data_IF_196179683713
#
_entry.id   IF_196179683713
#
_cell.length_a   1.000
_cell.length_b   1.000
_cell.length_c   1.000
_cell.angle_alpha   90.00
_cell.angle_beta   90.00
_cell.angle_gamma   90.00
#
_symmetry.space_group_name_H-M   'P 1'
#
loop_
_entity.id
_entity.type
_entity.pdbx_description
1 polymer ?
#
# COMPACT_ATOMS: atom_id res chain seq x y z
N UNK A 1 -8.09 -14.93 -14.82
CA UNK A 1 -8.51 -15.45 -13.44
C UNK A 1 -9.54 -15.21 -13.08
N UNK A 2 -11.16 -16.10 -13.40
CA UNK A 2 -12.43 -15.75 -13.21
C UNK A 2 -12.52 -15.85 -11.89
N UNK A 3 -13.32 -14.92 -11.06
CA UNK A 3 -13.80 -14.88 -9.98
C UNK A 3 -14.45 -16.17 -9.49
N UNK A 4 -14.22 -16.64 -8.10
CA UNK A 4 -14.92 -17.63 -7.82
C UNK A 4 -16.26 -17.68 -7.81
N UNK A 5 -16.32 -15.79 -6.42
CA UNK A 5 -17.95 -15.66 -6.38
C UNK A 5 -17.91 -14.60 -7.50
N UNK A 6 -18.82 -14.69 -8.30
CA UNK A 6 -19.88 -13.54 -8.97
C UNK A 6 -20.91 -13.13 -8.05
N UNK A 7 -20.65 -11.85 -7.86
CA UNK A 7 -21.54 -11.23 -6.47
C UNK A 7 -21.88 -9.76 -7.29
N UNK A 8 -22.79 -9.73 -8.07
CA UNK A 8 -23.55 -9.01 -9.02
C UNK A 8 -24.55 -8.22 -8.02
N UNK A 9 -25.38 -8.65 -7.04
CA UNK A 9 -26.47 -8.16 -6.22
C UNK A 9 -26.02 -7.03 -5.46
N UNK A 10 -26.21 -5.73 -6.03
CA UNK A 10 -25.56 -4.28 -5.23
C UNK A 10 -27.29 -4.42 -4.22
N UNK A 11 -28.17 -5.10 -4.04
CA UNK A 11 -29.51 -5.15 -3.40
C UNK A 11 -30.16 -3.60 -3.42
N UNK A 12 -29.90 -3.39 -4.88
CA UNK A 12 -30.21 -2.10 -5.57
C UNK A 12 -29.72 -0.70 -5.17
N UNK A 13 -28.35 -0.91 -4.76
CA UNK A 13 -27.94 0.49 -4.72
C UNK A 13 -26.78 0.20 -5.74
N UNK A 14 -26.04 1.31 -5.84
CA UNK A 14 -25.25 1.89 -7.44
C UNK A 14 -23.78 1.01 -6.87
N UNK A 15 -23.32 0.40 -8.21
CA UNK A 15 -21.88 -0.74 -7.87
C UNK A 15 -20.95 0.83 -8.10
N UNK A 16 -21.12 1.73 -8.27
CA UNK A 16 -20.05 2.64 -7.98
C UNK A 16 -20.48 4.15 -7.47
N UNK A 17 -19.39 4.51 -6.33
CA UNK A 17 -19.95 5.43 -5.42
C UNK A 17 -18.72 6.80 -6.03
N UNK A 18 -18.61 7.91 -6.03
CA UNK A 18 -17.58 9.23 -6.10
C UNK A 18 -16.85 9.39 -4.74
N UNK A 19 -16.01 8.73 -4.19
CA UNK A 19 -15.09 8.61 -3.04
C UNK A 19 -15.33 9.72 -2.39
N UNK A 20 -15.94 10.93 -2.18
CA UNK A 20 -16.12 12.33 -1.20
C UNK A 20 -17.44 11.94 -1.09
N UNK A 21 -17.77 10.79 -1.39
CA UNK A 21 -19.65 10.77 -0.96
C UNK A 21 -19.94 9.58 0.19
N UNK A 22 -18.75 9.66 1.05
CA UNK A 22 -18.86 8.24 1.99
C UNK A 22 -19.69 8.51 3.06
N UNK A 23 -19.62 10.24 3.51
CA UNK A 23 -20.42 10.61 4.58
C UNK A 23 -21.72 10.59 4.09
N UNK A 24 -21.74 11.36 3.17
CA UNK A 24 -23.13 10.98 2.13
C UNK A 24 -23.86 9.64 2.47
N UNK A 25 -23.70 8.48 1.81
CA UNK A 25 -23.70 7.34 2.01
C UNK A 25 -24.60 6.55 3.60
N UNK A 26 -23.38 7.26 4.26
CA UNK A 26 -23.53 6.83 5.88
C UNK A 26 -24.71 7.44 6.37
N UNK A 27 -24.97 8.69 6.41
CA UNK A 27 -26.07 9.68 6.67
C UNK A 27 -27.38 9.56 6.28
N UNK A 28 -27.62 9.34 4.56
CA UNK A 28 -28.86 9.44 3.54
C UNK A 28 -28.56 8.25 2.68
N UNK A 29 -28.53 7.07 3.58
CA UNK A 29 -28.53 5.55 2.39
C UNK A 29 -30.05 5.14 1.66
N UNK A 30 -29.71 5.21 0.37
CA UNK A 30 -30.77 5.06 -0.48
C UNK A 30 -30.96 6.27 -1.46
N UNK A 31 -30.33 7.62 -1.02
CA UNK A 31 -30.34 8.52 -1.64
C UNK A 31 -29.62 8.76 -3.17
N UNK A 32 -30.66 9.07 -4.43
CA UNK A 32 -29.94 9.22 -5.82
C UNK A 32 -28.94 10.37 -5.74
N UNK A 33 -28.32 10.76 -6.58
CA UNK A 33 -27.53 11.42 -6.92
C UNK A 33 -26.99 11.69 -8.29
N UNK A 34 -26.27 12.86 -9.01
CA UNK A 34 -26.29 13.01 -10.75
C UNK A 34 -24.72 12.81 -10.24
N UNK A 35 -23.66 12.07 -10.79
CA UNK A 35 -22.53 11.73 -11.01
C UNK A 35 -22.02 11.14 -12.58
N UNK A 36 -21.43 12.03 -12.95
CA UNK A 36 -20.84 11.75 -14.49
C UNK A 36 -21.61 11.05 -15.98
N UNK A 37 -22.95 11.83 -16.01
CA UNK A 37 -23.91 11.99 -16.87
C UNK A 37 -24.48 10.44 -16.31
N UNK A 38 -24.69 9.54 -14.71
CA UNK A 38 -25.23 8.70 -14.62
C UNK A 38 -26.16 9.11 -13.28
N UNK A 39 -26.59 8.33 -12.88
CA UNK A 39 -27.66 8.77 -11.62
C UNK A 39 -26.83 7.18 -10.63
N UNK A 40 -26.55 7.42 -9.30
CA UNK A 40 -25.78 6.90 -8.53
C UNK A 40 -26.34 6.89 -7.08
N UNK A 41 -27.19 5.90 -6.68
CA UNK A 41 -27.91 5.07 -5.50
C UNK A 41 -27.10 5.25 -4.69
N UNK A 42 -27.13 5.71 -3.33
CA UNK A 42 -26.12 5.40 -2.09
C UNK A 42 -26.19 4.18 -1.49
N UNK A 43 -24.99 3.71 -1.26
CA UNK A 43 -25.19 2.16 -0.53
C UNK A 43 -25.44 2.45 1.52
N UNK A 44 -26.19 1.68 1.87
CA UNK A 44 -26.22 1.63 3.72
C UNK A 44 -24.92 0.96 4.15
N UNK A 45 -24.23 1.37 4.40
CA UNK A 45 -22.86 1.30 4.78
C UNK A 45 -22.80 0.93 6.57
N UNK A 46 -22.59 0.02 6.80
CA UNK A 46 -22.75 -0.53 8.39
C UNK A 46 -20.96 -0.39 8.92
N UNK A 47 -19.62 -0.81 8.45
CA UNK A 47 -19.11 -1.16 8.94
C UNK A 47 -18.04 -0.33 8.03
N UNK A 48 -17.00 0.03 8.53
CA UNK A 48 -15.35 0.68 8.25
C UNK A 48 -14.49 0.29 8.77
N UNK A 49 -13.29 -0.14 7.55
CA UNK A 49 -12.64 -0.70 7.51
C UNK A 49 -11.33 0.04 7.02
N UNK A 50 -10.34 0.25 7.82
CA UNK A 50 -9.72 1.54 7.54
C UNK A 50 -7.67 1.16 7.81
N UNK A 51 -7.44 1.74 6.95
CA UNK A 51 -5.96 0.82 7.15
C UNK A 51 -4.94 1.76 5.54
N UNK A 52 -3.79 2.46 6.80
CA UNK A 52 -3.08 2.98 5.95
C UNK A 52 -3.22 4.81 4.99
N UNK A 53 -4.45 4.85 6.25
CA UNK A 53 -5.07 6.23 5.48
C UNK A 53 -5.52 7.14 7.13
N UNK A 54 -6.05 8.09 7.38
CA UNK A 54 -6.47 8.73 8.19
C UNK A 54 -7.64 9.68 7.26
N UNK A 55 -9.01 9.14 7.69
CA UNK A 55 -10.25 9.48 7.58
C UNK A 55 -10.18 11.11 8.24
N UNK A 56 -9.90 11.18 9.59
CA UNK A 56 -10.12 12.37 10.66
C UNK A 56 -9.16 13.56 10.03
N UNK A 57 -8.10 12.77 8.92
CA UNK A 57 -7.20 14.54 8.98
C UNK A 57 -8.04 14.95 7.16
N UNK A 58 -7.97 14.00 6.41
CA UNK A 58 -8.48 14.47 5.30
C UNK A 58 -9.65 14.70 4.57
N UNK A 59 -10.68 14.56 5.34
CA UNK A 59 -12.32 14.56 4.91
C UNK A 59 -12.42 15.59 5.78
N UNK A 60 -13.67 16.59 4.89
CA UNK A 60 -14.39 17.45 5.51
C UNK A 60 -15.25 17.71 6.13
N UNK A 61 -15.57 19.16 7.20
CA UNK A 61 -16.59 19.44 8.14
C UNK A 61 -16.82 17.94 9.55
N UNK A 62 -15.98 18.09 10.73
CA UNK A 62 -15.34 17.36 11.59
C UNK A 62 -17.25 16.44 12.40
N UNK A 63 -17.92 17.91 12.56
CA UNK A 63 -18.68 17.77 13.37
C UNK A 63 -19.72 16.98 12.70
N UNK A 64 -19.71 16.88 11.52
CA UNK A 64 -21.13 16.05 10.86
C UNK A 64 -20.24 14.55 10.44
N UNK A 65 -18.84 14.37 10.52
CA UNK A 65 -18.06 13.29 10.71
C UNK A 65 -18.42 12.64 12.06
N UNK A 66 -18.24 13.35 12.90
CA UNK A 66 -18.97 12.54 14.31
C UNK A 66 -20.48 12.14 14.39
N UNK A 67 -21.05 12.54 13.72
CA UNK A 67 -22.88 12.18 13.33
C UNK A 67 -22.92 11.01 12.90
N UNK A 68 -22.25 11.05 11.34
CA UNK A 68 -21.67 9.70 11.08
C UNK A 68 -21.21 8.71 11.52
N UNK A 69 -20.34 8.66 12.11
CA UNK A 69 -19.58 7.48 12.45
C UNK A 69 -20.20 7.17 13.85
N UNK A 70 -21.22 7.15 14.29
CA UNK A 70 -22.06 7.63 15.44
C UNK A 70 -23.40 6.35 14.76
N UNK A 71 -23.46 6.37 13.55
CA UNK A 71 -24.65 5.45 12.90
C UNK A 71 -23.77 4.37 11.78
N UNK A 72 -22.46 4.01 12.48
CA UNK A 72 -21.88 3.00 11.98
C UNK A 72 -22.23 1.93 13.39
N UNK A 73 -21.77 0.63 12.88
CA UNK A 73 -22.30 -0.59 13.72
C UNK A 73 -20.60 -1.18 13.76
N UNK A 74 -19.71 -0.88 13.70
CA UNK A 74 -18.44 -1.04 13.89
C UNK A 74 -17.01 -0.66 12.53
N UNK A 75 -16.43 -0.03 13.35
CA UNK A 75 -14.71 0.42 12.93
C UNK A 75 -13.85 0.33 13.07
N UNK A 76 -13.11 -0.49 12.25
CA UNK A 76 -11.73 -0.74 12.55
C UNK A 76 -10.79 -0.30 11.81
N UNK A 77 -9.58 0.10 12.65
CA UNK A 77 -8.67 0.69 11.98
C UNK A 77 -7.13 0.07 12.57
N UNK A 78 -6.14 -0.14 11.28
CA UNK A 78 -5.11 -0.70 11.42
C UNK A 78 -3.94 0.42 10.91
N UNK A 79 -3.41 0.70 11.78
CA UNK A 79 -2.23 1.92 11.95
C UNK A 79 -0.91 1.64 13.45
N UNK A 80 0.33 2.04 12.69
CA UNK A 80 1.11 2.34 13.51
C UNK A 80 1.17 3.17 14.44
N UNK A 81 0.42 4.11 14.37
CA UNK A 81 0.62 5.21 15.54
C UNK A 81 -0.77 5.42 15.87
N UNK A 82 -1.59 6.16 17.29
CA UNK A 82 -2.56 6.61 17.68
C UNK A 82 -2.95 7.89 17.12
N UNK A 83 -3.28 7.71 15.41
CA UNK A 83 -4.27 8.76 15.15
C UNK A 83 -5.21 9.28 15.54
N UNK A 84 -6.20 10.44 15.15
CA UNK A 84 -7.25 10.82 15.46
C UNK A 84 -7.87 9.37 14.78
N UNK A 85 -7.86 8.95 13.70
CA UNK A 85 -8.92 7.93 13.67
C UNK A 85 -9.07 6.76 14.43
N UNK A 86 -7.97 6.49 15.16
CA UNK A 86 -7.92 5.34 15.89
C UNK A 86 -8.88 5.58 16.86
N UNK A 87 -8.87 6.62 17.26
CA UNK A 87 -9.37 7.18 18.41
C UNK A 87 -10.79 7.44 18.42
N UNK A 88 -11.44 7.01 16.81
CA UNK A 88 -12.49 7.49 17.12
C UNK A 88 -13.25 6.30 16.11
N UNK A 89 -12.23 4.42 16.81
CA UNK A 89 -12.31 3.58 16.11
C UNK A 89 -12.95 2.87 17.66
N UNK A 90 -13.73 1.45 17.10
CA UNK A 90 -14.31 0.24 17.96
C UNK A 90 -12.82 -0.31 18.34
N UNK A 91 -12.33 -1.03 17.15
CA UNK A 91 -11.11 -1.76 17.11
C UNK A 91 -9.93 -1.42 16.78
N UNK A 92 -9.12 -1.41 17.36
CA UNK A 92 -7.34 -0.86 16.80
C UNK A 92 -6.66 -2.20 16.93
N UNK A 93 -5.96 -2.19 15.26
CA UNK A 93 -5.20 -3.15 15.16
C UNK A 93 -3.64 -2.97 14.97
N UNK A 94 -2.57 -2.82 16.21
CA UNK A 94 -1.37 -2.30 15.27
C UNK A 94 -0.61 -2.97 14.48
N UNK A 95 -0.12 -2.35 13.48
CA UNK A 95 0.83 -2.27 12.25
C UNK A 95 2.62 -2.52 12.63
N UNK A 96 2.83 -2.52 11.84
CA UNK A 96 4.24 -2.49 12.35
C UNK A 96 4.82 -1.04 11.16
N UNK A 97 5.93 -0.44 11.28
CA UNK A 97 6.44 0.45 10.29
C UNK A 97 7.40 -0.24 9.27
N UNK A 98 7.72 0.46 8.33
CA UNK A 98 8.58 -0.07 7.37
C UNK A 98 9.93 -0.72 7.32
N UNK A 99 10.38 -0.29 8.66
CA UNK A 99 11.60 -0.46 9.47
C UNK A 99 11.56 -1.62 10.29
N UNK A 100 10.87 -2.31 10.59
CA UNK A 100 10.62 -3.61 11.18
C UNK A 100 10.24 -4.79 10.39
N UNK A 101 10.35 -4.36 9.28
CA UNK A 101 10.25 -5.68 7.95
C UNK A 101 11.26 -5.81 6.68
N UNK A 102 11.34 -6.42 5.88
CA UNK A 102 12.00 -6.73 4.70
C UNK A 102 10.64 -6.28 3.25
N UNK A 103 11.08 -5.17 2.59
CA UNK A 103 10.53 -4.90 1.40
C UNK A 103 10.77 -4.30 0.56
N UNK A 104 10.77 -4.11 -0.88
CA UNK A 104 11.33 -3.65 -2.27
C UNK A 104 10.47 -2.76 -2.85
N UNK A 105 11.18 -1.63 -3.05
CA UNK A 105 10.38 -0.67 -3.86
C UNK A 105 11.02 -0.11 -5.08
N UNK A 106 10.87 1.08 -5.94
CA UNK A 106 11.13 1.10 -7.24
C UNK A 106 11.86 2.70 -6.64
N UNK A 107 13.51 2.76 -7.14
CA UNK A 107 14.09 3.99 -6.55
C UNK A 107 13.07 5.04 -8.08
N UNK A 108 12.50 6.35 -7.33
CA UNK A 108 11.72 7.30 -8.32
C UNK A 108 10.79 6.99 -9.26
N UNK A 109 9.63 7.44 -8.92
CA UNK A 109 7.87 7.17 -9.27
C UNK A 109 7.89 7.54 -11.12
N UNK A 110 8.43 8.28 -11.76
CA UNK A 110 8.72 8.13 -12.62
C UNK A 110 9.98 8.24 -13.49
N UNK A 111 11.19 8.18 -12.61
CA UNK A 111 12.49 8.07 -13.24
C UNK A 111 12.79 6.32 -13.23
N UNK A 112 12.41 5.84 -12.61
CA UNK A 112 12.06 4.43 -12.06
C UNK A 112 13.87 3.92 -12.24
N UNK A 113 14.75 4.71 -11.72
CA UNK A 113 16.18 4.62 -11.81
C UNK A 113 16.64 3.83 -11.28
N UNK A 114 16.19 2.66 -10.21
CA UNK A 114 16.67 1.39 -9.88
C UNK A 114 15.86 1.16 -8.59
N UNK A 115 15.58 0.03 -8.37
CA UNK A 115 15.06 -0.82 -7.35
C UNK A 115 15.75 -1.03 -5.89
N UNK A 116 15.14 -0.53 -4.85
CA UNK A 116 15.57 -0.86 -3.74
C UNK A 116 15.10 -1.67 -3.03
N UNK A 117 16.31 -2.52 -2.24
CA UNK A 117 15.95 -3.33 -1.38
C UNK A 117 15.53 -2.64 0.27
N UNK A 118 14.80 -2.58 0.85
CA UNK A 118 14.54 -2.57 2.16
C UNK A 118 14.58 -3.13 3.17
N UNK A 119 15.94 -3.23 4.18
CA UNK A 119 15.58 -4.33 4.93
C UNK A 119 15.09 -4.00 6.32
N UNK A 120 14.64 -5.10 6.72
CA UNK A 120 14.56 -4.45 8.61
C UNK A 120 15.74 -4.11 9.39
N UNK A 121 15.44 -3.28 10.15
CA UNK A 121 16.30 -2.10 10.43
C UNK A 121 16.30 -2.68 12.39
N UNK A 122 15.09 -3.16 12.76
CA UNK A 122 15.00 -3.49 14.03
C UNK A 122 13.79 -4.26 13.83
N UNK A 123 13.33 -4.82 15.03
CA UNK A 123 12.08 -6.49 15.28
C UNK A 123 11.05 -5.13 15.55
N UNK A 124 9.71 -6.32 15.46
CA UNK A 124 8.10 -5.43 15.50
C UNK A 124 8.18 -5.07 17.09
N UNK A 125 8.35 -3.56 17.27
CA UNK A 125 7.74 -3.68 19.05
C UNK A 125 6.76 -4.37 19.29
N UNK A 126 6.90 -3.91 20.82
CA UNK A 126 5.61 -4.24 21.49
C UNK A 126 4.90 -5.47 20.94
N UNK A 127 3.34 -5.53 20.69
CA UNK A 127 2.71 -6.03 19.95
C UNK A 127 2.23 -6.16 18.93
N UNK A 128 3.02 -5.25 17.97
CA UNK A 128 2.68 -4.68 16.39
C UNK A 128 3.48 -5.75 15.70
N UNK A 129 2.30 -6.08 14.54
CA UNK A 129 2.51 -6.79 13.59
C UNK A 129 2.81 -6.39 12.04
N UNK A 130 3.36 -7.12 11.41
CA UNK A 130 3.10 -6.91 9.67
C UNK A 130 1.64 -6.55 9.42
N UNK A 131 1.41 -5.84 8.58
CA UNK A 131 0.05 -6.33 7.80
C UNK A 131 -0.31 -7.33 7.02
N UNK A 132 0.89 -7.62 6.30
CA UNK A 132 0.53 -9.34 5.69
C UNK A 132 0.73 -10.51 6.54
N UNK A 133 1.19 -10.15 8.11
CA UNK A 133 0.66 -11.52 9.29
C UNK A 133 -0.70 -10.77 9.96
N UNK A 134 -1.20 -9.94 9.97
CA UNK A 134 -2.74 -9.68 10.40
C UNK A 134 -3.74 -10.14 9.46
N UNK A 135 -3.14 -9.84 7.93
CA UNK A 135 -4.32 -10.20 7.21
C UNK A 135 -4.32 -11.75 7.02
N UNK A 136 -3.06 -12.34 7.04
CA UNK A 136 -3.00 -13.96 7.02
C UNK A 136 -3.60 -14.46 8.08
N UNK A 137 -3.87 -13.84 9.77
CA UNK A 137 -4.18 -14.15 10.44
C UNK A 137 -5.83 -13.99 10.77
N UNK A 138 -6.45 -12.43 10.04
CA UNK A 138 -7.70 -13.25 9.72
C UNK A 138 -7.96 -13.71 8.68
N UNK A 139 -7.54 -14.01 7.54
CA UNK A 139 -7.95 -15.11 6.64
C UNK A 139 -7.85 -16.70 7.04
N UNK A 140 -6.98 -16.68 8.16
CA UNK A 140 -6.84 -17.97 8.81
C UNK A 140 -8.19 -18.35 9.57
N UNK A 141 -8.70 -17.38 10.16
CA UNK A 141 -10.02 -17.56 10.41
C UNK A 141 -11.15 -18.25 9.99
N UNK A 142 -10.82 -17.92 8.82
CA UNK A 142 -12.02 -18.63 7.45
C UNK A 142 -11.19 -19.44 6.75
N UNK A 143 -10.08 -19.88 7.30
CA UNK A 143 -10.15 -21.49 6.53
C UNK A 143 -9.05 -21.31 4.99
N UNK A 144 -8.64 -20.17 4.82
CA UNK A 144 -8.37 -19.26 3.49
C UNK A 144 -6.90 -19.01 3.78
N UNK A 145 -6.22 -18.72 4.26
CA UNK A 145 -4.61 -18.11 4.57
C UNK A 145 -3.81 -18.64 3.61
N UNK A 146 -3.68 -20.25 2.84
CA UNK A 146 -3.13 -20.82 1.69
C UNK A 146 -3.49 -19.59 0.40
N UNK A 147 -4.53 -19.83 0.26
CA UNK A 147 -4.86 -18.88 -1.02
C UNK A 147 -4.55 -17.33 -0.70
N UNK A 148 -4.94 -16.58 0.51
CA UNK A 148 -4.22 -15.47 0.57
C UNK A 148 -3.13 -15.56 0.69
N UNK A 149 -1.95 -16.03 1.00
CA UNK A 149 -0.71 -16.28 1.44
C UNK A 149 0.06 -16.52 -0.36
N UNK A 150 -0.83 -17.68 -1.00
CA UNK A 150 -0.50 -18.27 -1.93
C UNK A 150 0.41 -19.22 -1.53
N UNK A 151 0.19 -19.42 0.06
CA UNK A 151 1.80 -20.75 0.06
C UNK A 151 2.77 -20.37 0.35
N UNK A 152 3.32 -18.76 0.20
CA UNK A 152 4.31 -18.17 0.33
C UNK A 152 4.30 -17.45 1.32
N UNK A 153 5.74 -16.91 2.48
CA UNK A 153 6.43 -16.18 3.29
C UNK A 153 6.60 -14.78 2.30
N UNK A 154 6.93 -13.76 3.57
CA UNK A 154 6.98 -12.31 3.11
C UNK A 154 8.73 -12.16 1.87
N UNK A 155 9.32 -12.22 2.88
CA UNK A 155 10.70 -12.76 1.79
C UNK A 155 10.53 -13.59 0.07
N UNK A 156 9.84 -15.22 0.63
CA UNK A 156 9.29 -15.58 -0.67
C UNK A 156 8.70 -14.46 -2.17
N UNK A 157 7.49 -14.11 -1.79
CA UNK A 157 7.08 -13.17 -2.06
C UNK A 157 8.18 -11.77 -2.46
N UNK A 158 8.59 -11.42 -1.77
CA UNK A 158 9.45 -10.50 -2.51
C UNK A 158 10.86 -10.85 -3.18
N UNK A 159 11.14 -12.02 -2.98
CA UNK A 159 11.86 -12.61 -3.89
C UNK A 159 11.25 -13.12 -5.10
N UNK A 160 9.90 -13.29 -4.96
CA UNK A 160 8.91 -13.70 -6.30
C UNK A 160 9.03 -12.44 -7.16
N UNK A 161 8.37 -11.29 -6.76
CA UNK A 161 8.70 -9.62 -7.32
C UNK A 161 9.89 -9.51 -8.13
N UNK A 162 11.26 -9.48 -7.25
CA UNK A 162 12.16 -9.28 -7.49
C UNK A 162 12.47 -9.87 -9.01
N UNK A 163 11.89 -11.44 -9.04
CA UNK A 163 12.44 -12.02 -10.28
C UNK A 163 11.43 -11.93 -11.42
N UNK A 164 10.48 -11.29 -10.64
CA UNK A 164 9.39 -11.22 -12.05
C UNK A 164 10.15 -9.77 -13.02
N UNK A 165 10.58 -8.80 -12.03
CA UNK A 165 11.30 -7.77 -12.68
C UNK A 165 12.66 -7.88 -13.49
N UNK A 166 13.46 -8.86 -12.57
CA UNK A 166 14.45 -8.87 -13.38
C UNK A 166 14.11 -9.72 -14.40
N UNK A 167 13.40 -10.84 -14.70
CA UNK A 167 13.11 -11.36 -16.55
C UNK A 167 13.14 -10.39 -17.58
N UNK A 168 14.25 -10.52 -19.27
CA UNK A 168 14.37 -9.83 -19.34
C UNK A 168 12.92 -9.07 -20.35
N UNK A 169 12.12 -8.41 -19.78
CA UNK A 169 11.00 -8.07 -20.91
C UNK A 169 11.83 -7.47 -22.47
N UNK A 170 11.16 -7.63 -23.47
CA UNK A 170 11.64 -6.87 -24.80
C UNK A 170 12.19 -5.76 -24.40
N UNK A 171 11.57 -4.87 -23.43
CA UNK A 171 11.83 -3.09 -23.35
C UNK A 171 12.81 -2.82 -23.11
N UNK A 172 13.94 -2.83 -23.10
CA UNK A 172 15.36 -2.40 -22.69
C UNK A 172 14.95 -1.00 -21.98
N UNK A 173 14.48 -0.72 -20.56
CA UNK A 173 14.99 0.79 -20.02
C UNK A 173 15.94 -0.01 -18.89
N UNK A 174 17.27 0.71 -19.14
CA UNK A 174 18.35 0.05 -17.96
C UNK A 174 18.18 0.68 -16.53
N UNK A 175 17.61 -0.24 -16.03
CA UNK A 175 17.07 -0.45 -14.40
C UNK A 175 18.31 -0.51 -13.68
N UNK A 176 18.88 0.33 -13.33
CA UNK A 176 20.56 0.21 -12.96
C UNK A 176 20.35 -0.36 -11.01
N UNK A 177 20.61 -1.37 -10.74
CA UNK A 177 20.22 -2.24 -9.47
C UNK A 177 21.81 -1.10 -8.15
N UNK A 178 20.87 -0.40 -7.55
CA UNK A 178 21.95 0.63 -6.43
C UNK A 178 21.97 -0.13 -5.28
N UNK A 179 22.83 -1.25 -5.36
CA UNK A 179 23.35 -1.70 -3.92
C UNK A 179 24.08 -0.40 -2.91
N UNK A 180 24.39 -0.22 -1.84
CA UNK A 180 24.55 0.23 -0.79
C UNK A 180 25.90 -0.36 -0.95
N UNK A 181 27.36 0.27 -0.91
CA UNK A 181 28.33 -0.11 -0.60
C UNK A 181 28.47 -0.16 1.38
N UNK A 182 28.63 -1.39 1.25
CA UNK A 182 29.36 -1.45 2.55
C UNK A 182 30.37 -2.55 2.75
N UNK A 183 31.00 -3.10 3.70
CA UNK A 183 32.21 -4.18 3.66
C UNK A 183 31.77 -5.88 3.23
N UNK A 184 30.49 -6.10 2.90
CA UNK A 184 30.31 -7.21 2.60
C UNK A 184 30.52 -7.58 1.09
N UNK A 185 32.16 -7.71 0.77
CA UNK A 185 32.17 -7.64 -0.68
C UNK A 185 33.28 -9.24 -0.78
N UNK A 186 32.85 -10.08 0.43
CA UNK A 186 33.86 -11.27 0.77
C UNK A 186 32.71 -12.84 0.56
N UNK A 187 32.78 -12.63 -0.88
CA UNK A 187 31.97 -14.61 -0.86
C UNK A 187 31.36 -14.61 -2.41
N UNK A 188 32.39 -15.32 -3.39
CA UNK A 188 32.08 -16.05 -4.17
C UNK A 188 31.44 -15.33 -5.15
N UNK A 189 32.00 -14.61 -6.28
CA UNK A 189 31.51 -14.01 -7.64
C UNK A 189 31.02 -15.41 -8.80
N UNK A 190 29.86 -15.46 -9.30
CA UNK A 190 29.91 -16.05 -9.89
C UNK A 190 29.35 -14.97 -11.87
N UNK A 191 30.18 -14.79 -12.63
CA UNK A 191 29.83 -13.62 -13.49
C UNK A 191 28.82 -13.75 -14.18
N UNK A 192 28.00 -12.60 -14.18
CA UNK A 192 27.41 -11.65 -15.38
C UNK A 192 28.17 -10.26 -15.44
N UNK A 193 28.72 -9.94 -16.50
CA UNK A 193 29.61 -9.19 -16.87
C UNK A 193 28.69 -8.02 -17.14
N UNK A 194 28.44 -7.05 -15.92
CA UNK A 194 28.16 -5.68 -16.33
C UNK A 194 29.35 -4.85 -16.17
N UNK A 195 28.95 -3.75 -17.28
CA UNK A 195 30.52 -2.63 -17.29
C UNK A 195 30.02 -1.91 -16.11
N UNK A 196 30.79 -1.68 -15.10
CA UNK A 196 30.95 -0.27 -14.12
C UNK A 196 31.73 1.15 -14.66
N UNK A 197 30.93 1.92 -15.41
CA UNK A 197 31.69 2.74 -15.98
C UNK A 197 31.54 3.85 -14.71
N UNK A 198 33.46 4.12 -14.29
CA UNK A 198 33.33 5.36 -13.02
C UNK A 198 32.78 6.75 -13.43
N UNK A 199 31.96 7.44 -12.72
CA UNK A 199 31.59 8.47 -12.50
C UNK A 199 32.84 9.89 -12.11
N UNK A 200 33.60 9.93 -13.26
CA UNK A 200 34.46 11.27 -12.53
C UNK A 200 33.80 12.65 -13.00
N UNK A 201 33.92 13.42 -11.61
CA UNK A 201 33.55 14.75 -11.69
C UNK A 201 34.27 15.42 -12.81
N UNK A 202 33.53 16.70 -13.61
CA UNK A 202 33.63 17.09 -14.50
C UNK A 202 33.20 18.51 -13.94
N UNK A 203 33.70 19.35 -12.53
CA UNK A 203 33.29 20.58 -12.82
C UNK A 203 34.27 21.34 -13.45
N UNK A 204 33.75 21.63 -14.53
CA UNK A 204 34.60 22.71 -15.75
C UNK A 204 33.45 23.42 -17.04
N UNK A 205 32.16 23.26 -16.81
CA UNK A 205 31.70 24.23 -17.54
C UNK A 205 30.59 24.83 -17.66
N UNK A 206 30.41 25.83 -16.72
CA UNK A 206 29.46 27.30 -15.99
C UNK A 206 30.34 27.96 -15.80
N UNK A 207 30.97 28.93 -16.55
CA UNK A 207 31.71 30.05 -16.37
C UNK A 207 31.72 30.60 -17.68
N UNK A 208 30.57 30.95 -18.48
CA UNK A 208 30.40 32.06 -19.51
C UNK A 208 29.13 32.43 -19.66
N UNK A 209 28.31 32.53 -18.74
CA UNK A 209 26.97 33.44 -19.60
C UNK A 209 26.30 34.16 -18.61
N UNK A 210 27.11 35.04 -17.64
CA UNK A 210 27.14 36.23 -17.45
C UNK A 210 28.39 37.46 -17.32
N UNK A 211 27.87 38.30 -18.74
CA UNK A 211 28.16 39.12 -18.81
C UNK A 211 27.34 39.79 -19.72
#
# INVERSE_FOLDING_TARGET
MKPIWDNNDYKGYSKTMPVARWIDAILEPGKEINYNGSKVILPDTKMLVVSGCNPWHHHQNRNRMKTAFQKLQTVVTIDFAWTATCRFSDIVLPACTQYERDDIDLYGAYSGTGILAMHKLVDPMYQSRTDFAIFTDFCRRFNRSKEFTRGMDERQWIRSLYDAVRKPTKRKRKCQILMPSGPMRKAGLILGRVRITPVTPNSAKIRKLIR
#
